data_IF_599111374283
#
_entry.id   IF_599111374283
#
_cell.length_a   1.000
_cell.length_b   1.000
_cell.length_c   1.000
_cell.angle_alpha   90.00
_cell.angle_beta   90.00
_cell.angle_gamma   90.00
#
_symmetry.space_group_name_H-M   'P 1'
#
loop_
_entity.id
_entity.type
_entity.pdbx_description
1 polymer ?
#
# COMPACT_ATOMS: atom_id res chain seq x y z
N UNK A 1 9.32 9.61 -10.94
CA UNK A 1 9.49 10.65 -9.46
C UNK A 1 8.46 10.18 -8.64
N UNK A 2 9.24 10.27 -7.21
CA UNK A 2 8.69 10.07 -5.74
C UNK A 2 8.41 11.55 -5.43
N UNK A 3 6.90 11.44 -5.17
CA UNK A 3 6.61 12.62 -4.27
C UNK A 3 6.14 12.25 -2.75
N UNK A 4 6.39 12.72 -1.47
CA UNK A 4 5.50 12.52 -0.36
C UNK A 4 4.71 14.23 -0.31
N UNK A 5 3.69 13.55 0.25
CA UNK A 5 2.64 14.81 0.64
C UNK A 5 3.14 15.12 1.94
N UNK A 6 2.00 16.01 2.52
CA UNK A 6 2.45 16.56 4.14
C UNK A 6 1.66 15.74 5.07
N UNK A 7 0.36 14.69 4.22
CA UNK A 7 -0.27 13.93 5.51
C UNK A 7 0.27 12.54 5.52
N UNK A 8 1.43 11.99 4.61
CA UNK A 8 2.37 10.72 4.92
C UNK A 8 2.08 10.24 3.84
N UNK A 9 1.48 10.42 2.85
CA UNK A 9 1.26 9.53 1.25
C UNK A 9 2.24 10.01 0.66
N UNK A 10 2.46 8.56 0.21
CA UNK A 10 4.15 8.72 -0.55
C UNK A 10 3.62 8.17 -2.27
N UNK A 11 3.58 9.24 -3.38
CA UNK A 11 3.58 8.97 -4.75
C UNK A 11 4.43 8.28 -5.51
N UNK A 12 4.43 7.04 -6.01
CA UNK A 12 5.29 6.80 -7.34
C UNK A 12 4.98 6.24 -7.71
N UNK A 13 5.15 7.19 -9.61
CA UNK A 13 4.73 6.79 -10.69
C UNK A 13 5.27 5.49 -11.42
N UNK A 14 3.98 4.09 -11.81
CA UNK A 14 4.46 3.45 -12.27
C UNK A 14 4.52 3.38 -13.84
N UNK A 15 5.47 2.54 -14.31
CA UNK A 15 5.92 2.21 -15.68
C UNK A 15 4.53 1.37 -16.29
N UNK A 16 3.96 1.06 -15.63
CA UNK A 16 2.99 -0.36 -16.13
C UNK A 16 0.93 0.22 -16.01
N UNK A 17 0.30 -0.42 -16.64
CA UNK A 17 -0.82 -0.15 -16.10
C UNK A 17 -1.17 -0.81 -14.78
N UNK A 18 -2.55 -0.29 -14.28
CA UNK A 18 -3.14 -0.48 -12.97
C UNK A 18 -2.73 -2.09 -12.73
N UNK A 19 -3.72 -2.84 -14.14
CA UNK A 19 -3.67 -4.06 -13.93
C UNK A 19 -2.13 -4.77 -13.70
N UNK A 20 -1.64 -4.33 -14.83
CA UNK A 20 0.27 -4.87 -14.51
C UNK A 20 0.80 -4.65 -13.48
N UNK A 21 0.93 -3.36 -12.71
CA UNK A 21 1.68 -3.38 -11.37
C UNK A 21 0.48 -4.29 -10.39
N UNK A 22 -0.77 -4.39 -10.28
CA UNK A 22 -1.06 -5.24 -9.56
C UNK A 22 -0.28 -6.70 -9.83
N UNK A 23 -0.61 -7.08 -10.79
CA UNK A 23 -0.27 -8.39 -10.95
C UNK A 23 1.44 -8.67 -10.55
N UNK A 24 2.39 -7.06 -10.78
CA UNK A 24 3.30 -7.81 -10.03
C UNK A 24 3.70 -7.86 -8.98
N UNK A 25 2.84 -6.95 -8.08
CA UNK A 25 2.99 -6.86 -6.91
C UNK A 25 2.48 -8.24 -6.09
N UNK A 26 1.35 -8.63 -6.64
CA UNK A 26 0.92 -10.09 -6.06
C UNK A 26 2.10 -10.74 -6.19
N UNK A 27 2.64 -10.84 -7.61
CA UNK A 27 3.75 -11.60 -7.39
C UNK A 27 5.31 -11.54 -6.34
N UNK A 28 5.35 -10.21 -6.14
CA UNK A 28 5.78 -9.80 -5.17
C UNK A 28 5.75 -10.43 -3.93
N UNK A 29 4.65 -10.11 -3.73
CA UNK A 29 4.17 -10.53 -2.25
C UNK A 29 3.88 -12.10 -2.16
N UNK A 30 4.11 -12.87 -2.92
CA UNK A 30 4.10 -14.54 -3.24
C UNK A 30 5.52 -14.77 -2.63
N UNK A 31 6.40 -13.98 -3.52
CA UNK A 31 7.72 -14.64 -3.89
C UNK A 31 8.18 -14.30 -2.07
N UNK A 32 7.93 -13.10 -1.24
CA UNK A 32 8.27 -12.82 -0.06
C UNK A 32 7.59 -13.33 0.66
N UNK A 33 6.33 -14.33 1.29
CA UNK A 33 5.76 -15.13 1.98
C UNK A 33 4.82 -14.00 2.86
N UNK A 34 4.74 -13.05 2.06
CA UNK A 34 3.38 -12.32 2.49
C UNK A 34 2.32 -12.35 2.30
N UNK A 35 1.41 -12.29 2.86
CA UNK A 35 -0.13 -12.59 2.86
C UNK A 35 -1.04 -11.27 2.33
N UNK A 36 -1.18 -11.79 1.05
CA UNK A 36 -2.25 -10.96 0.45
C UNK A 36 -4.15 -11.17 1.05
N UNK A 37 -4.19 -9.95 2.20
CA UNK A 37 -5.23 -10.22 2.66
C UNK A 37 -6.50 -9.76 1.77
N UNK A 38 -6.66 -9.24 1.29
CA UNK A 38 -7.86 -8.28 0.19
C UNK A 38 -7.36 -7.70 -1.00
N UNK A 39 -7.92 -7.69 -1.76
CA UNK A 39 -8.12 -6.53 -3.26
C UNK A 39 -9.34 -6.31 -3.21
N UNK A 40 -8.92 -4.69 -3.21
CA UNK A 40 -10.58 -4.06 -3.05
C UNK A 40 -10.51 -3.20 -4.68
N UNK A 41 -11.53 -3.61 -5.60
CA UNK A 41 -11.54 -3.09 -6.84
C UNK A 41 -12.32 -1.87 -6.88
N UNK A 42 -11.64 -0.81 -6.40
CA UNK A 42 -12.82 0.50 -6.24
C UNK A 42 -13.73 1.00 -7.61
N UNK A 43 -12.47 1.01 -8.62
CA UNK A 43 -13.89 1.25 -9.58
C UNK A 43 -14.15 0.02 -10.53
N UNK A 44 -14.07 -1.09 -9.99
CA UNK A 44 -15.23 -2.36 -10.21
C UNK A 44 -16.92 -2.26 -9.62
N UNK A 45 -16.16 -2.14 -8.03
CA UNK A 45 -17.43 -1.76 -7.27
C UNK A 45 -18.26 -0.28 -7.95
N UNK A 46 -17.80 0.43 -8.25
CA UNK A 46 -18.08 1.69 -8.93
C UNK A 46 -19.14 1.68 -10.20
N UNK A 47 -18.69 0.28 -10.82
CA UNK A 47 -19.58 0.04 -12.08
C UNK A 47 -20.72 -0.68 -11.56
N UNK A 48 -20.45 -1.50 -10.63
CA UNK A 48 -21.37 -2.33 -10.11
C UNK A 48 -22.97 -1.40 -9.65
N UNK A 49 -22.96 -0.34 -9.35
CA UNK A 49 -24.24 0.92 -9.00
C UNK A 49 -23.75 1.65 -9.76
N UNK A 50 -23.41 1.87 -11.13
CA UNK A 50 -23.81 2.35 -12.24
C UNK A 50 -22.62 3.65 -12.56
N UNK A 51 -22.02 3.52 -11.89
CA UNK A 51 -20.89 5.09 -11.65
C UNK A 51 -19.29 4.44 -12.58
N UNK A 52 -18.96 5.23 -13.32
CA UNK A 52 -17.65 5.28 -13.82
C UNK A 52 -16.38 5.89 -12.66
N UNK A 53 -15.34 5.45 -12.75
CA UNK A 53 -14.19 6.19 -11.96
C UNK A 53 -12.86 5.66 -12.65
N UNK A 54 -11.51 5.67 -12.67
CA UNK A 54 -10.91 5.32 -13.26
C UNK A 54 -9.91 4.50 -12.45
N UNK A 55 -9.37 3.31 -12.90
CA UNK A 55 -9.07 2.34 -12.49
C UNK A 55 -8.27 2.03 -11.21
N UNK A 56 -8.60 1.87 -10.24
CA UNK A 56 -8.45 2.06 -8.46
C UNK A 56 -8.58 0.69 -7.98
N UNK A 57 -7.10 0.15 -7.44
CA UNK A 57 -7.44 -1.05 -6.62
C UNK A 57 -6.34 -1.04 -5.56
N UNK A 58 -6.87 -1.01 -4.35
CA UNK A 58 -6.22 -1.01 -3.10
C UNK A 58 -5.95 -2.56 -2.59
N UNK A 59 -4.41 -2.56 -2.49
CA UNK A 59 -4.28 -3.74 -2.21
C UNK A 59 -3.69 -4.32 -0.32
N UNK A 60 -4.19 -5.30 0.19
CA UNK A 60 -4.19 -4.91 2.35
C UNK A 60 -3.02 -6.29 2.42
N UNK A 61 -2.14 -6.23 2.55
CA UNK A 61 -1.64 -7.18 2.93
C UNK A 61 -0.40 -7.00 4.00
N UNK A 62 -0.19 -8.32 4.66
CA UNK A 62 0.83 -8.06 5.56
C UNK A 62 1.31 -9.84 6.30
N UNK A 63 2.33 -9.98 7.21
CA UNK A 63 2.91 -10.54 8.09
C UNK A 63 2.13 -10.10 9.78
N UNK A 64 1.28 -11.54 10.22
CA UNK A 64 1.04 -11.15 11.59
C UNK A 64 2.53 -11.39 12.69
N UNK A 65 3.21 -11.87 11.83
CA UNK A 65 4.66 -11.97 12.70
C UNK A 65 5.47 -10.40 12.92
N UNK A 66 5.16 -10.15 11.78
CA UNK A 66 5.49 -8.55 12.13
C UNK A 66 4.67 -7.24 12.48
N UNK A 67 3.14 -7.70 11.70
CA UNK A 67 2.62 -6.61 12.89
C UNK A 67 1.78 -6.98 13.85
N UNK A 68 2.07 -7.96 14.83
CA UNK A 68 1.63 -8.07 16.08
C UNK A 68 2.32 -7.40 17.28
N UNK A 69 4.15 -7.40 16.95
CA UNK A 69 4.63 -6.57 18.13
C UNK A 69 4.42 -5.11 17.66
N UNK A 70 4.08 -4.25 16.68
CA UNK A 70 3.54 -3.02 16.38
C UNK A 70 2.15 -2.78 17.58
N UNK A 71 1.35 -4.06 17.49
CA UNK A 71 0.08 -3.74 17.96
C UNK A 71 0.11 -3.83 19.36
N UNK A 72 0.77 -4.75 19.85
CA UNK A 72 1.58 -4.57 21.13
C UNK A 72 1.29 -3.87 21.77
N UNK A 73 3.12 -3.25 20.70
CA UNK A 73 3.84 -1.97 21.85
C UNK A 73 2.45 -0.54 21.90
N UNK A 74 1.29 -0.49 20.68
CA UNK A 74 1.10 0.84 20.37
C UNK A 74 -0.58 -0.03 19.70
N UNK A 75 -1.37 -0.15 20.40
CA UNK A 75 -2.53 -0.85 19.77
C UNK A 75 -3.63 0.03 18.76
N UNK A 76 -3.19 1.23 19.00
CA UNK A 76 -3.90 2.53 17.91
C UNK A 76 -3.48 2.02 16.64
N UNK A 77 -1.98 1.23 16.25
CA UNK A 77 -1.93 0.83 15.41
C UNK A 77 -2.73 0.05 13.93
N UNK A 78 -3.44 -0.98 14.76
CA UNK A 78 -3.98 -1.72 14.21
C UNK A 78 -4.95 -1.12 13.39
N UNK A 79 -5.01 0.38 13.43
CA UNK A 79 -6.74 1.23 12.60
C UNK A 79 -5.52 1.16 10.87
N UNK A 80 -4.23 0.85 11.59
CA UNK A 80 -3.34 1.19 9.98
C UNK A 80 -2.49 0.01 9.44
N UNK A 81 -2.88 -1.08 10.01
CA UNK A 81 -2.59 -2.51 9.59
C UNK A 81 -3.63 -3.03 9.39
N UNK A 82 -3.41 -4.36 8.27
CA UNK A 82 -2.09 -4.51 7.70
C UNK A 82 -1.78 -2.85 6.81
N UNK A 83 -0.57 -3.54 6.16
CA UNK A 83 -0.19 -2.56 5.32
C UNK A 83 -0.91 -2.29 4.07
N UNK A 84 -0.55 -1.41 3.15
CA UNK A 84 -1.62 -1.35 2.15
C UNK A 84 -0.80 -0.58 0.70
N UNK A 85 -1.19 -0.63 -0.14
CA UNK A 85 -0.60 -0.04 -1.70
C UNK A 85 -1.91 0.27 -2.26
N UNK A 86 -1.71 1.68 -2.84
CA UNK A 86 -3.02 2.04 -3.54
C UNK A 86 -2.47 2.10 -4.95
N UNK A 87 -3.39 1.17 -6.25
CA UNK A 87 -2.85 1.69 -7.32
C UNK A 87 -3.46 2.01 -7.86
N UNK A 88 -3.37 3.81 -8.77
CA UNK A 88 -4.52 4.21 -9.21
C UNK A 88 -3.80 5.24 -10.75
N UNK A 89 -5.03 4.86 -11.55
CA UNK A 89 -4.67 5.86 -12.75
C UNK A 89 -5.28 7.33 -12.50
N UNK A 90 -5.05 8.19 -12.96
CA UNK A 90 -5.42 9.69 -12.64
C UNK A 90 -6.16 10.18 -14.12
N UNK A 91 -6.12 11.71 -14.16
CA UNK A 91 -7.24 11.71 -15.14
C UNK A 91 -6.13 12.04 -16.47
N UNK A 92 -4.46 11.50 -16.16
CA UNK A 92 -4.06 11.92 -17.55
C UNK A 92 -3.71 10.56 -17.86
N UNK A 93 -4.45 9.84 -17.54
CA UNK A 93 -3.71 8.16 -17.57
C UNK A 93 -2.81 7.88 -16.89
N UNK A 94 -1.77 8.41 -15.94
CA UNK A 94 -1.01 7.95 -15.25
C UNK A 94 -1.21 7.46 -14.35
N UNK A 95 -0.45 5.90 -14.39
CA UNK A 95 -0.37 5.07 -13.15
C UNK A 95 0.47 5.67 -11.99
N UNK A 96 -0.21 5.55 -10.55
CA UNK A 96 0.65 5.75 -9.04
C UNK A 96 0.52 4.81 -8.23
N UNK A 97 1.62 4.19 -7.62
CA UNK A 97 1.35 3.43 -6.32
C UNK A 97 1.54 4.24 -5.62
N UNK A 98 0.80 4.05 -4.36
CA UNK A 98 0.66 5.23 -2.97
C UNK A 98 0.67 4.56 -1.79
N UNK A 99 1.20 4.66 -1.04
CA UNK A 99 1.13 4.17 0.54
C UNK A 99 1.55 5.73 1.64
N UNK A 100 1.14 4.82 2.77
CA UNK A 100 1.65 5.44 3.96
C UNK A 100 3.09 4.97 4.19
N UNK A 101 3.83 6.18 4.32
CA UNK A 101 5.27 6.43 5.06
C UNK A 101 5.57 5.77 5.94
N UNK A 102 6.41 4.76 6.54
CA UNK A 102 6.46 4.12 7.73
C UNK A 102 6.77 5.52 8.79
N UNK A 103 7.70 6.47 8.38
CA UNK A 103 8.08 7.51 9.46
C UNK A 103 6.89 8.20 9.69
N UNK A 104 5.47 8.55 8.79
CA UNK A 104 4.27 8.82 8.70
C UNK A 104 3.59 8.24 10.21
N UNK A 105 3.56 6.92 10.15
CA UNK A 105 2.97 5.55 10.98
C UNK A 105 3.66 5.91 12.13
N UNK A 106 4.73 5.77 11.92
CA UNK A 106 5.49 5.79 13.67
C UNK A 106 5.34 6.95 14.35
N UNK A 107 5.18 8.16 13.77
CA UNK A 107 4.76 9.41 14.66
C UNK A 107 3.25 9.50 14.91
N UNK A 108 2.59 8.96 14.35
CA UNK A 108 0.96 8.82 14.57
C UNK A 108 0.67 7.73 15.70
N UNK A 109 1.23 6.88 15.78
CA UNK A 109 1.22 5.80 16.52
C UNK A 109 2.36 5.47 18.16
N UNK A 110 3.18 6.54 17.61
CA UNK A 110 4.34 6.45 18.69
C UNK A 110 4.64 4.86 18.75
N UNK A 111 5.28 4.82 17.56
CA UNK A 111 5.87 2.80 17.43
C UNK A 111 6.99 3.05 17.59
N UNK A 112 7.97 2.19 18.20
CA UNK A 112 9.24 2.11 18.58
C UNK A 112 10.10 1.75 17.80
N UNK A 113 11.27 3.17 17.68
CA UNK A 113 12.19 2.74 16.74
C UNK A 113 12.35 1.32 16.27
N UNK A 114 12.82 0.60 17.06
CA UNK A 114 13.53 -0.46 16.68
C UNK A 114 12.55 -1.70 15.86
N UNK A 115 11.07 -1.21 16.18
CA UNK A 115 10.04 -2.15 15.27
C UNK A 115 9.84 -1.62 14.06
N UNK A 116 10.24 -0.05 13.32
CA UNK A 116 10.18 0.47 12.38
C UNK A 116 10.21 -0.64 11.39
N UNK A 117 11.12 -1.31 10.87
CA UNK A 117 11.54 -2.05 10.21
C UNK A 117 10.45 -3.17 9.45
N UNK A 118 9.68 -3.31 10.58
CA UNK A 118 8.22 -4.15 10.34
C UNK A 118 7.38 -3.89 9.61
N UNK A 119 7.58 -2.32 9.07
CA UNK A 119 7.06 -1.88 8.30
C UNK A 119 7.46 -1.13 7.09
N UNK A 120 8.90 -1.01 7.32
CA UNK A 120 9.21 -0.28 6.33
C UNK A 120 9.60 -0.63 4.97
N UNK A 121 9.32 -2.13 5.26
CA UNK A 121 9.27 -2.74 3.38
C UNK A 121 8.52 -2.12 2.18
N UNK A 122 7.25 -1.70 2.98
CA UNK A 122 6.07 -0.91 2.03
C UNK A 122 6.83 -0.29 1.00
N UNK A 123 7.69 0.27 1.59
CA UNK A 123 8.57 1.50 0.15
C UNK A 123 9.27 0.50 -0.81
N UNK A 124 10.00 -0.56 -0.21
CA UNK A 124 10.61 -1.60 -1.34
C UNK A 124 9.25 -2.37 -2.33
N UNK A 125 8.76 -2.40 -1.71
CA UNK A 125 7.60 -3.29 -2.71
C UNK A 125 6.62 -2.37 -3.38
N UNK A 126 6.29 -1.16 -3.36
CA UNK A 126 5.97 -0.14 -3.79
C UNK A 126 7.05 0.41 -5.00
N UNK A 127 8.06 0.13 -4.64
CA UNK A 127 9.02 0.54 -6.15
C UNK A 127 9.53 -0.41 -6.73
N UNK A 128 9.52 -1.64 -6.51
CA UNK A 128 9.40 -3.09 -7.45
C UNK A 128 8.55 -3.08 -8.34
N UNK A 129 7.43 -2.87 -7.95
CA UNK A 129 6.04 -2.87 -8.51
C UNK A 129 6.07 -1.89 -10.05
N UNK A 130 6.16 -0.42 -9.39
CA UNK A 130 6.22 0.53 -10.04
C UNK A 130 7.36 0.41 -11.12
N UNK A 131 8.30 -0.58 -10.94
CA UNK A 131 9.42 -0.39 -12.24
C UNK A 131 8.94 -1.56 -13.43
#
# INVERSE_FOLDING_TARGET
MTSARNNGIIDRPSNHSVEQTVDKLKNILQSKGVTLFALIDHSGEAEKVGMKMPSTKLLIFGNPKAGTPLMLASPSSAMDLPLKILVSEDAQGKVWVSYNSSAYLQERHALPPDLLQNIAVVATLATKAAE
#
